data_IF_814412243579
#
_entry.id   IF_814412243579
#
_cell.length_a   1.000
_cell.length_b   1.000
_cell.length_c   1.000
_cell.angle_alpha   90.00
_cell.angle_beta   90.00
_cell.angle_gamma   90.00
#
_symmetry.space_group_name_H-M   'P 1'
#
loop_
_entity.id
_entity.type
_entity.pdbx_description
1 polymer ?
#
# COMPACT_ATOMS: atom_id res chain seq x y z
N UNK A 1 23.76 -8.30 24.14
CA UNK A 1 22.64 -7.25 23.03
C UNK A 1 22.20 -7.82 22.28
N UNK A 2 21.22 -6.70 21.39
CA UNK A 2 20.55 -7.12 20.07
C UNK A 2 21.49 -6.36 19.14
N UNK A 3 21.39 -7.00 18.01
CA UNK A 3 22.43 -6.32 16.80
C UNK A 3 21.39 -6.86 15.66
N UNK A 4 21.14 -5.34 14.78
CA UNK A 4 20.50 -5.59 13.05
C UNK A 4 21.96 -5.46 12.33
N UNK A 5 21.93 -6.12 11.09
CA UNK A 5 22.79 -5.78 10.22
C UNK A 5 22.62 -6.80 8.12
N UNK A 6 22.95 -5.69 7.75
CA UNK A 6 22.52 -6.20 6.25
C UNK A 6 24.05 -6.93 5.68
N UNK A 7 23.57 -7.82 5.18
CA UNK A 7 24.50 -8.80 4.20
C UNK A 7 24.65 -7.71 2.88
N UNK A 8 26.01 -8.45 2.18
CA UNK A 8 26.27 -7.36 0.72
C UNK A 8 25.41 -8.08 -0.27
N UNK A 9 24.82 -9.46 0.16
CA UNK A 9 23.69 -10.16 -0.45
C UNK A 9 21.78 -9.10 -0.66
N UNK A 10 22.23 -8.00 0.59
CA UNK A 10 20.86 -7.82 1.37
C UNK A 10 20.23 -7.90 1.94
N UNK A 11 20.32 -9.40 2.43
CA UNK A 11 19.83 -10.07 3.19
C UNK A 11 19.82 -9.69 4.54
N UNK A 12 19.07 -9.55 5.36
CA UNK A 12 18.73 -8.98 6.70
C UNK A 12 18.77 -9.97 7.49
N UNK A 13 20.13 -9.51 8.51
CA UNK A 13 20.85 -10.55 9.99
C UNK A 13 19.99 -10.04 11.04
N UNK A 14 19.26 -11.07 12.19
CA UNK A 14 19.16 -10.76 13.22
C UNK A 14 19.80 -11.14 14.34
N UNK A 15 21.11 -10.82 15.20
CA UNK A 15 21.29 -11.25 16.43
C UNK A 15 21.47 -11.20 17.27
N UNK A 16 21.00 -12.05 18.08
CA UNK A 16 21.12 -12.18 19.88
C UNK A 16 22.31 -12.52 20.21
N UNK A 17 22.68 -11.99 21.19
CA UNK A 17 23.97 -12.49 21.89
C UNK A 17 23.89 -13.26 22.92
N UNK A 18 25.12 -14.27 23.30
CA UNK A 18 24.74 -15.01 24.78
C UNK A 18 24.09 -14.22 26.09
N UNK A 19 24.30 -13.17 26.15
CA UNK A 19 24.16 -12.37 27.47
C UNK A 19 22.57 -12.15 27.33
N UNK A 20 21.68 -12.22 26.15
CA UNK A 20 20.65 -12.11 26.25
C UNK A 20 19.39 -13.28 26.17
N UNK A 21 20.70 -13.98 25.71
CA UNK A 21 19.75 -15.66 25.59
C UNK A 21 20.22 -16.60 26.34
N UNK A 22 18.87 -17.15 26.74
CA UNK A 22 18.70 -18.54 27.81
C UNK A 22 19.56 -19.82 27.02
N UNK A 23 20.24 -19.50 26.36
CA UNK A 23 21.22 -20.51 26.05
C UNK A 23 23.00 -19.82 25.89
N UNK A 24 23.80 -20.71 25.75
CA UNK A 24 24.78 -19.91 25.51
C UNK A 24 25.19 -20.23 24.12
N UNK A 25 24.27 -20.00 23.22
CA UNK A 25 24.28 -20.39 21.91
C UNK A 25 23.94 -18.48 21.71
N UNK A 26 24.80 -18.15 20.59
CA UNK A 26 24.39 -17.25 19.39
C UNK A 26 23.25 -17.23 18.88
N UNK A 27 22.58 -16.55 18.45
CA UNK A 27 21.02 -16.76 18.07
C UNK A 27 21.32 -16.10 16.68
N UNK A 28 21.20 -16.62 15.58
CA UNK A 28 21.30 -15.60 14.28
C UNK A 28 20.00 -15.99 13.41
N UNK A 29 19.33 -14.86 13.10
CA UNK A 29 18.39 -15.39 12.12
C UNK A 29 18.57 -14.29 10.74
N UNK A 30 18.69 -15.01 9.73
CA UNK A 30 18.59 -14.41 8.63
C UNK A 30 17.51 -14.64 7.35
N UNK A 31 17.03 -13.42 6.77
CA UNK A 31 16.05 -13.40 6.04
C UNK A 31 16.64 -13.18 4.77
N UNK A 32 16.54 -13.74 4.06
CA UNK A 32 17.47 -13.56 2.50
C UNK A 32 16.43 -12.56 2.10
N UNK A 33 16.46 -11.72 0.77
CA UNK A 33 16.13 -11.43 -0.21
C UNK A 33 16.36 -12.49 -1.19
N UNK A 34 15.04 -12.76 -1.68
CA UNK A 34 14.77 -14.16 -2.36
C UNK A 34 14.98 -13.91 -4.27
N UNK A 35 15.48 -12.89 -4.59
CA UNK A 35 15.48 -12.65 -6.18
C UNK A 35 14.33 -12.87 -6.74
N UNK A 36 13.44 -13.62 -6.50
CA UNK A 36 12.32 -13.60 -7.27
C UNK A 36 11.60 -12.45 -7.39
N UNK A 37 11.82 -11.47 -7.78
CA UNK A 37 10.94 -10.23 -7.90
C UNK A 37 9.63 -10.77 -8.68
N UNK A 38 8.78 -10.15 -8.31
CA UNK A 38 7.15 -10.38 -9.20
C UNK A 38 7.06 -9.07 -9.77
N UNK A 39 7.41 -8.74 -11.08
CA UNK A 39 7.23 -7.27 -12.26
C UNK A 39 6.42 -6.89 -12.46
N UNK A 40 5.33 -7.43 -12.67
CA UNK A 40 4.09 -7.13 -13.04
C UNK A 40 3.16 -7.74 -12.41
N UNK A 41 1.45 -7.18 -12.83
CA UNK A 41 0.33 -7.47 -12.07
C UNK A 41 -0.22 -9.09 -12.68
N UNK A 42 0.24 -9.06 -14.02
CA UNK A 42 -0.19 -10.66 -14.87
C UNK A 42 0.90 -11.44 -14.19
N UNK A 43 1.76 -11.47 -13.58
CA UNK A 43 2.65 -12.65 -13.19
C UNK A 43 1.77 -13.02 -11.74
N UNK A 44 1.54 -11.83 -10.72
CA UNK A 44 0.41 -12.43 -9.99
C UNK A 44 -0.69 -12.91 -10.45
N UNK A 45 -1.33 -12.90 -11.01
CA UNK A 45 -2.53 -13.30 -11.70
C UNK A 45 -2.12 -14.77 -12.32
N UNK A 46 -1.07 -15.14 -12.19
CA UNK A 46 -0.71 -16.14 -13.41
C UNK A 46 -0.42 -17.34 -11.76
N UNK A 47 0.09 -16.43 -11.08
CA UNK A 47 0.24 -17.30 -10.01
C UNK A 47 -0.74 -17.83 -8.86
N UNK A 48 -2.01 -17.33 -9.06
CA UNK A 48 -3.06 -17.27 -8.28
C UNK A 48 -3.20 -16.30 -7.17
N UNK A 49 -2.76 -14.84 -7.50
CA UNK A 49 -2.71 -14.28 -6.03
C UNK A 49 -3.94 -13.34 -6.15
N UNK A 50 -4.61 -13.02 -7.77
CA UNK A 50 -5.68 -12.35 -7.88
C UNK A 50 -6.47 -12.92 -8.83
N UNK A 51 -7.67 -12.17 -9.04
CA UNK A 51 -8.30 -12.71 -10.65
C UNK A 51 -7.73 -11.70 -11.44
N UNK A 52 -8.35 -12.19 -12.45
CA UNK A 52 -7.61 -11.06 -13.78
C UNK A 52 -8.29 -9.80 -13.64
N UNK A 53 -9.81 -9.87 -13.35
CA UNK A 53 -10.23 -8.62 -13.07
C UNK A 53 -9.57 -7.98 -12.45
N UNK A 54 -9.39 -8.37 -11.06
CA UNK A 54 -8.65 -7.30 -9.98
C UNK A 54 -7.18 -6.84 -10.49
N UNK A 55 -6.56 -7.74 -10.99
CA UNK A 55 -4.84 -7.46 -11.89
C UNK A 55 -5.62 -6.03 -12.37
N UNK A 56 -6.43 -6.42 -13.69
CA UNK A 56 -6.78 -5.20 -14.93
C UNK A 56 -7.55 -3.59 -13.97
N UNK A 57 -7.91 -4.00 -12.80
CA UNK A 57 -8.47 -2.82 -11.70
C UNK A 57 -7.28 -2.32 -11.52
N UNK A 58 -6.22 -3.29 -10.71
CA UNK A 58 -5.35 -2.72 -10.11
C UNK A 58 -4.11 -1.47 -11.02
N UNK A 59 -4.23 -2.27 -12.26
CA UNK A 59 -3.18 -1.59 -13.15
C UNK A 59 -3.95 0.15 -13.65
N UNK A 60 -5.18 0.00 -13.50
CA UNK A 60 -6.10 1.69 -13.54
C UNK A 60 -5.88 2.21 -12.57
N UNK A 61 -6.09 1.97 -11.28
CA UNK A 61 -6.04 2.42 -10.04
C UNK A 61 -4.18 3.38 -9.89
N UNK A 62 -3.30 2.33 -10.34
CA UNK A 62 -2.35 2.50 -10.51
C UNK A 62 -1.99 3.90 -11.34
N UNK A 63 -1.63 3.01 -12.85
CA UNK A 63 -1.98 4.42 -13.72
C UNK A 63 -2.61 5.97 -13.33
N UNK A 64 -3.73 6.05 -12.68
CA UNK A 64 -4.42 6.89 -12.50
C UNK A 64 -3.74 7.79 -11.38
N UNK A 65 -2.78 6.94 -10.54
CA UNK A 65 -2.27 7.32 -9.16
C UNK A 65 -2.81 7.42 -7.70
N UNK A 66 -3.71 6.51 -7.97
CA UNK A 66 -4.77 6.63 -6.55
C UNK A 66 -4.01 5.95 -5.13
N UNK A 67 -3.96 6.64 -4.57
CA UNK A 67 -3.36 6.35 -2.94
C UNK A 67 -3.18 5.72 -2.59
N UNK A 68 -2.47 4.14 -2.32
CA UNK A 68 -2.82 2.72 -2.06
C UNK A 68 -2.23 2.11 -1.19
N UNK A 69 -3.00 1.95 -0.08
CA UNK A 69 -2.86 1.39 1.19
C UNK A 69 -2.53 -0.39 0.79
N UNK A 70 -1.66 -1.17 0.77
CA UNK A 70 -1.54 -2.51 0.71
C UNK A 70 -1.24 -2.93 2.17
N UNK A 71 -2.58 -3.82 2.99
CA UNK A 71 -2.78 -4.50 3.88
C UNK A 71 -2.69 -6.08 4.09
N UNK A 72 -2.42 -6.27 5.32
CA UNK A 72 -2.43 -7.77 5.62
C UNK A 72 -1.54 -8.38 6.53
N UNK A 73 -1.39 -9.29 6.92
CA UNK A 73 -0.08 -10.15 8.09
C UNK A 73 0.88 -9.99 7.41
N UNK A 74 1.97 -10.42 8.12
CA UNK A 74 3.86 -10.73 7.54
C UNK A 74 3.49 -11.93 6.42
N UNK A 75 3.95 -11.78 5.37
CA UNK A 75 4.03 -12.54 4.23
C UNK A 75 3.17 -13.02 3.48
N UNK A 76 2.05 -12.04 3.31
CA UNK A 76 0.65 -11.94 2.75
C UNK A 76 1.00 -11.22 1.45
N UNK A 77 2.07 -10.58 0.74
CA UNK A 77 2.54 -10.30 -0.22
C UNK A 77 2.37 -8.92 -0.39
N UNK A 78 1.81 -8.05 0.89
CA UNK A 78 2.08 -6.60 0.23
C UNK A 78 2.85 -6.08 -0.40
N UNK A 79 4.45 -5.78 -0.11
CA UNK A 79 5.48 -5.21 -0.52
C UNK A 79 5.19 -5.98 -2.33
N UNK A 80 5.33 -6.86 -2.22
CA UNK A 80 5.32 -7.72 -4.22
C UNK A 80 4.30 -6.92 -4.57
N UNK A 81 2.92 -6.97 -4.28
CA UNK A 81 1.63 -6.17 -4.80
C UNK A 81 1.97 -4.87 -4.96
N UNK A 82 2.91 -4.08 -4.06
CA UNK A 82 2.72 -2.94 -4.20
C UNK A 82 4.03 -2.20 -5.53
N UNK A 83 5.36 -3.42 -5.13
CA UNK A 83 5.83 -3.51 -6.54
C UNK A 83 5.70 -3.49 -7.67
N UNK A 84 4.71 -4.64 -7.78
CA UNK A 84 3.91 -4.98 -9.11
C UNK A 84 2.90 -3.96 -9.51
N UNK A 85 2.37 -3.09 -8.49
CA UNK A 85 1.43 -1.60 -8.63
C UNK A 85 2.38 -0.58 -9.66
N UNK A 86 3.80 -0.55 -8.46
CA UNK A 86 4.61 0.33 -9.04
C UNK A 86 4.80 0.16 -10.40
N UNK A 87 5.35 -0.79 -10.97
CA UNK A 87 5.37 -1.55 -12.01
C UNK A 87 4.41 -0.51 -13.45
N UNK A 88 3.22 -0.46 -12.79
CA UNK A 88 1.97 0.14 -14.34
C UNK A 88 1.85 2.15 -14.38
N UNK A 89 2.59 2.41 -13.07
CA UNK A 89 3.31 3.77 -13.00
C UNK A 89 3.84 4.20 -14.45
N UNK A 90 3.46 5.78 -14.95
CA UNK A 90 4.41 6.44 -15.85
C UNK A 90 5.93 6.63 -15.60
N UNK A 91 6.58 5.71 -16.95
CA UNK A 91 8.06 6.30 -16.66
C UNK A 91 8.35 7.73 -16.33
N UNK A 92 7.50 9.05 -16.72
CA UNK A 92 7.65 10.25 -16.58
C UNK A 92 7.93 10.78 -15.32
N UNK A 93 7.51 9.99 -14.33
CA UNK A 93 6.96 10.21 -12.88
C UNK A 93 8.51 10.38 -11.96
N UNK A 94 8.26 11.25 -11.23
CA UNK A 94 9.36 10.96 -10.19
C UNK A 94 8.84 10.20 -8.90
N UNK A 95 9.55 9.22 -8.16
CA UNK A 95 9.45 8.09 -7.33
C UNK A 95 10.44 8.49 -6.13
N UNK A 96 9.60 8.81 -4.77
CA UNK A 96 10.70 8.66 -3.38
C UNK A 96 10.10 7.67 -3.10
N UNK A 97 11.31 6.67 -2.61
CA UNK A 97 10.97 5.47 -1.58
C UNK A 97 11.74 5.87 0.02
N UNK A 98 11.07 5.18 0.94
CA UNK A 98 11.41 5.06 2.04
C UNK A 98 11.47 3.82 3.13
N UNK A 99 11.91 3.23 2.76
CA UNK A 99 12.00 1.82 3.72
C UNK A 99 12.96 1.49 5.03
N UNK A 100 12.73 0.50 5.47
CA UNK A 100 13.75 -0.01 7.17
C UNK A 100 15.06 -0.48 6.40
N UNK A 101 14.33 -1.26 5.17
CA UNK A 101 15.36 -1.90 4.78
C UNK A 101 14.94 -2.08 2.95
N UNK A 102 15.93 -2.00 2.24
CA UNK A 102 15.06 -2.02 0.52
C UNK A 102 14.53 -3.53 0.06
N UNK A 103 13.18 -3.59 0.04
CA UNK A 103 12.34 -4.44 -0.60
C UNK A 103 11.68 -4.11 -1.50
N UNK A 104 10.76 -2.68 -1.69
CA UNK A 104 10.19 -1.96 -3.01
C UNK A 104 11.15 -2.14 -4.14
N UNK A 105 10.73 -2.96 -4.84
CA UNK A 105 11.36 -2.76 -6.78
C UNK A 105 9.86 -1.51 -7.34
N UNK A 106 10.68 -0.46 -7.81
CA UNK A 106 10.10 0.60 -8.33
C UNK A 106 11.14 0.51 -9.96
N UNK A 107 10.36 0.17 -10.81
CA UNK A 107 10.70 -0.14 -12.71
C UNK A 107 11.17 1.37 -13.28
N UNK A 108 11.09 2.03 -12.48
CA UNK A 108 11.16 3.49 -13.11
C UNK A 108 12.36 4.39 -13.39
N UNK A 109 12.64 5.26 -14.15
CA UNK A 109 13.54 5.81 -14.60
C UNK A 109 14.44 6.77 -13.13
N UNK A 110 13.12 7.56 -12.84
CA UNK A 110 13.39 8.31 -11.76
C UNK A 110 13.08 8.53 -10.55
N UNK A 111 13.55 7.19 -9.95
CA UNK A 111 13.44 6.94 -8.44
C UNK A 111 14.77 7.39 -7.28
N UNK A 112 14.32 7.97 -6.17
CA UNK A 112 15.17 8.28 -5.47
C UNK A 112 14.97 7.37 -4.35
N UNK A 113 15.84 6.74 -3.77
CA UNK A 113 15.43 5.49 -2.83
C UNK A 113 16.28 5.82 -1.55
N UNK A 114 15.28 5.63 -0.01
CA UNK A 114 16.46 6.46 1.08
C UNK A 114 15.84 4.46 1.83
N UNK A 115 16.82 4.32 2.68
CA UNK A 115 17.06 3.54 3.51
C UNK A 115 17.02 4.12 5.22
N UNK A 116 16.07 3.64 6.19
CA UNK A 116 16.98 3.87 7.51
C UNK A 116 18.26 3.43 8.10
N UNK A 117 18.67 4.32 8.94
CA UNK A 117 20.24 3.80 9.31
C UNK A 117 20.12 3.82 10.64
N UNK A 118 20.68 3.10 11.34
CA UNK A 118 20.52 2.69 13.06
C UNK A 118 22.25 4.45 13.49
N UNK A 119 22.01 4.33 14.68
CA UNK A 119 22.71 5.59 15.43
C UNK A 119 24.46 4.28 15.05
N UNK A 120 25.26 4.89 14.97
CA UNK A 120 26.22 4.52 15.25
C UNK A 120 27.70 5.84 16.00
N UNK A 121 28.45 5.45 16.78
CA UNK A 121 29.26 6.50 17.58
C UNK A 121 29.40 7.68 16.59
N UNK A 122 29.69 7.63 15.91
CA UNK A 122 30.28 8.95 14.71
C UNK A 122 29.32 9.24 13.73
N UNK A 123 27.94 9.37 14.06
CA UNK A 123 26.90 9.61 13.04
C UNK A 123 25.34 9.45 13.97
N UNK A 124 24.36 9.89 14.20
CA UNK A 124 22.76 9.68 15.04
C UNK A 124 21.83 8.93 14.13
N UNK A 125 21.07 8.32 14.66
CA UNK A 125 20.14 7.55 13.67
C UNK A 125 19.24 8.71 12.75
N UNK A 126 19.19 7.99 11.19
CA UNK A 126 18.09 7.98 10.71
C UNK A 126 17.18 7.29 10.59
N UNK A 127 15.86 7.50 11.22
CA UNK A 127 14.45 6.70 11.48
C UNK A 127 13.74 7.12 10.17
N UNK A 128 12.66 6.66 9.85
CA UNK A 128 12.00 6.38 8.74
C UNK A 128 11.08 7.97 9.12
N UNK A 129 10.40 8.22 10.25
CA UNK A 129 9.87 9.49 10.30
C UNK A 129 10.84 10.70 9.87
N UNK A 130 11.78 10.81 9.42
CA UNK A 130 13.01 11.57 9.29
C UNK A 130 12.96 11.44 7.88
N UNK A 131 13.15 9.99 7.22
CA UNK A 131 12.75 10.25 5.70
C UNK A 131 12.15 10.74 5.26
N UNK A 132 10.23 10.21 5.67
CA UNK A 132 9.45 10.87 5.32
C UNK A 132 9.34 12.40 5.39
N UNK A 133 9.81 13.02 6.38
CA UNK A 133 9.78 14.42 6.56
C UNK A 133 10.48 15.11 5.56
N UNK A 134 10.94 14.28 4.73
CA UNK A 134 12.01 15.07 3.88
C UNK A 134 11.66 14.89 2.21
N UNK A 135 10.16 14.14 2.01
CA UNK A 135 9.58 14.09 0.99
C UNK A 135 9.49 14.71 -0.08
N UNK A 136 8.51 15.75 0.45
CA UNK A 136 8.48 16.96 -0.17
C UNK A 136 9.54 18.14 -1.03
N UNK A 137 10.59 18.05 -0.07
CA UNK A 137 11.72 18.71 -0.45
C UNK A 137 12.71 17.99 -1.57
N UNK A 138 12.09 16.70 -1.99
CA UNK A 138 12.38 16.08 -3.12
C UNK A 138 11.59 16.10 -4.38
N UNK A 139 10.53 16.76 -4.14
CA UNK A 139 9.53 16.74 -5.12
C UNK A 139 8.64 15.67 -6.20
N UNK A 140 8.28 14.73 -4.95
CA UNK A 140 7.66 13.66 -5.69
C UNK A 140 6.60 13.54 -6.29
N UNK A 141 6.28 13.51 -7.54
CA UNK A 141 5.21 12.64 -7.94
C UNK A 141 4.25 11.66 -7.27
N UNK A 142 4.87 10.82 -7.24
CA UNK A 142 4.69 9.21 -5.99
C UNK A 142 5.54 8.97 -4.66
N UNK A 143 4.78 9.11 -3.63
CA UNK A 143 5.95 8.85 -2.24
C UNK A 143 5.18 7.35 -1.94
N UNK A 144 6.60 7.07 -1.32
CA UNK A 144 6.44 5.51 -1.05
C UNK A 144 6.98 5.19 0.38
N UNK A 145 6.37 4.56 1.20
CA UNK A 145 6.70 4.12 2.25
C UNK A 145 6.49 2.44 2.61
N UNK A 146 7.94 1.69 2.51
CA UNK A 146 7.69 0.58 2.68
C UNK A 146 6.70 -0.48 3.16
N UNK A 147 6.98 0.32 4.71
CA UNK A 147 6.09 -0.54 5.22
C UNK A 147 5.55 0.63 6.41
N UNK A 148 4.41 1.16 7.19
CA UNK A 148 3.96 1.89 7.87
C UNK A 148 3.42 1.67 9.48
N UNK A 149 4.37 1.35 10.55
CA UNK A 149 4.79 0.41 12.26
C UNK A 149 4.26 1.53 12.93
N UNK A 150 5.01 3.16 12.83
CA UNK A 150 4.51 4.25 13.72
C UNK A 150 4.76 5.55 12.84
N UNK A 151 5.90 6.26 13.81
CA UNK A 151 5.78 7.72 14.23
C UNK A 151 6.18 8.29 12.41
N UNK A 152 6.22 7.64 11.41
CA UNK A 152 6.46 8.22 10.14
C UNK A 152 5.06 8.04 9.50
N UNK A 153 3.82 7.46 9.86
CA UNK A 153 2.76 7.73 9.27
C UNK A 153 2.09 8.72 9.26
N UNK A 154 2.38 9.91 10.22
CA UNK A 154 1.69 11.25 10.11
C UNK A 154 1.96 12.22 8.83
N UNK A 155 3.73 12.14 8.99
CA UNK A 155 4.39 13.23 7.74
C UNK A 155 4.38 12.49 6.29
N UNK A 156 3.67 11.11 6.40
CA UNK A 156 2.99 10.08 5.02
C UNK A 156 1.61 11.17 4.64
N UNK A 157 0.98 10.94 5.52
CA UNK A 157 -0.42 11.04 5.57
C UNK A 157 -0.41 12.35 5.01
N UNK A 158 0.24 13.92 5.71
CA UNK A 158 0.35 15.09 5.41
C UNK A 158 0.96 15.03 3.90
N UNK A 159 2.10 14.39 3.53
CA UNK A 159 2.48 14.21 2.25
C UNK A 159 1.30 13.85 1.04
N UNK A 160 0.86 12.67 1.31
CA UNK A 160 -0.23 12.61 0.27
C UNK A 160 -1.54 13.41 0.55
N UNK A 161 -2.15 14.40 1.29
CA UNK A 161 -3.16 15.16 1.69
C UNK A 161 -2.13 16.04 0.67
N UNK A 162 -1.09 16.39 0.78
CA UNK A 162 -0.91 18.17 -0.20
C UNK A 162 -0.90 17.67 -1.93
N UNK A 163 -1.42 17.02 -2.47
CA UNK A 163 -1.45 16.53 -3.54
C UNK A 163 -0.45 15.35 -4.56
N UNK A 164 0.77 15.08 -3.40
CA UNK A 164 1.27 13.99 -3.54
C UNK A 164 1.02 12.69 -3.58
N UNK A 165 0.92 11.93 -4.40
CA UNK A 165 0.43 10.13 -4.38
C UNK A 165 0.85 9.50 -3.86
N UNK A 166 0.80 8.31 -3.67
CA UNK A 166 1.59 7.05 -3.03
C UNK A 166 1.29 5.87 -2.79
N UNK A 167 2.22 5.24 -2.61
CA UNK A 167 1.78 3.42 -2.10
C UNK A 167 2.17 3.56 -0.42
N UNK A 168 2.00 2.50 0.31
CA UNK A 168 2.39 1.86 1.54
C UNK A 168 1.57 0.33 1.72
N UNK A 169 2.58 0.37 2.69
CA UNK A 169 2.14 -1.44 3.24
C UNK A 169 1.60 -0.62 4.62
N UNK A 170 0.98 -1.74 5.24
CA UNK A 170 0.62 -1.93 6.73
C UNK A 170 0.01 -3.21 7.37
N UNK A 171 0.56 -3.46 8.71
CA UNK A 171 -0.06 -5.13 8.85
C UNK A 171 -1.46 -4.65 9.42
N UNK A 172 -2.35 -5.65 9.21
CA UNK A 172 -3.68 -5.20 9.33
C UNK A 172 -4.74 -6.55 9.20
N UNK A 173 -5.77 -6.79 9.90
CA UNK A 173 -6.64 -7.89 10.08
C UNK A 173 -7.51 -7.64 8.87
N UNK A 174 -7.93 -6.73 8.09
CA UNK A 174 -8.99 -6.10 7.10
C UNK A 174 -8.68 -4.76 6.61
N UNK A 175 -9.35 -4.45 5.74
CA UNK A 175 -9.22 -3.40 4.97
C UNK A 175 -10.02 -2.37 5.90
N UNK A 176 -10.72 -2.44 6.36
CA UNK A 176 -11.18 -1.41 7.24
C UNK A 176 -10.12 -1.29 8.41
N UNK A 177 -9.78 -2.18 8.96
CA UNK A 177 -8.94 -2.19 9.86
C UNK A 177 -7.79 -1.22 9.63
N UNK A 178 -7.19 -1.16 8.88
CA UNK A 178 -6.13 -0.69 7.82
C UNK A 178 -6.19 0.89 8.26
N UNK A 179 -7.20 1.31 7.75
CA UNK A 179 -7.41 2.45 7.86
C UNK A 179 -7.79 3.14 9.40
N UNK A 180 -8.37 2.09 10.33
CA UNK A 180 -8.26 2.35 11.48
C UNK A 180 -7.06 2.66 12.49
N UNK A 181 -6.53 1.91 11.91
CA UNK A 181 -4.90 1.49 12.09
C UNK A 181 -4.29 2.41 12.15
N UNK A 182 -4.03 3.09 10.74
CA UNK A 182 -2.99 4.25 10.17
C UNK A 182 -3.26 5.59 10.96
N UNK A 183 -5.26 5.74 11.95
CA UNK A 183 -5.56 6.90 11.93
C UNK A 183 -4.51 6.59 13.16
N UNK A 184 -5.06 5.19 14.24
CA UNK A 184 -4.23 5.29 15.56
C UNK A 184 -2.83 5.28 15.61
N UNK A 185 -2.10 4.85 14.23
CA UNK A 185 -0.79 5.32 14.53
C UNK A 185 -0.26 6.92 14.63
N UNK A 186 -1.33 7.62 13.51
CA UNK A 186 -0.97 8.84 13.20
C UNK A 186 -1.15 9.98 14.91
N UNK A 187 -2.00 9.28 15.73
CA UNK A 187 -2.49 9.98 16.49
C UNK A 187 -1.05 9.47 17.71
N UNK A 188 -0.42 8.96 17.63
CA UNK A 188 0.31 8.13 18.35
C UNK A 188 1.71 8.97 18.04
N UNK A 189 1.65 9.57 17.11
CA UNK A 189 3.10 10.10 16.36
C UNK A 189 2.53 11.45 16.26
N UNK A 190 1.37 12.20 16.46
CA UNK A 190 1.00 13.41 16.95
C UNK A 190 1.63 13.89 18.55
N UNK A 191 3.25 14.08 18.56
CA UNK A 191 3.62 14.75 19.72
C UNK A 191 2.80 15.38 20.97
N UNK A 192 2.54 16.34 20.06
CA UNK A 192 1.69 17.35 20.83
C UNK A 192 0.09 17.10 21.07
N UNK A 193 -0.31 16.26 20.66
CA UNK A 193 -1.47 15.78 20.96
C UNK A 193 -2.79 16.41 20.95
N UNK A 194 -2.37 17.73 19.80
CA UNK A 194 -3.22 18.55 19.20
C UNK A 194 -4.19 18.34 18.18
N UNK A 195 -4.33 17.35 17.54
CA UNK A 195 -4.95 16.50 16.08
C UNK A 195 -6.76 16.04 17.28
N UNK A 196 -7.66 16.89 16.99
CA UNK A 196 -8.81 16.11 16.98
C UNK A 196 -8.89 14.70 16.04
N UNK A 197 -9.32 14.06 16.89
CA UNK A 197 -9.77 12.12 16.03
C UNK A 197 -10.25 12.65 14.74
N UNK A 198 -11.42 13.86 14.21
CA UNK A 198 -12.02 14.44 13.61
C UNK A 198 -11.13 14.73 12.29
N UNK A 199 -10.00 15.27 12.82
CA UNK A 199 -9.18 15.88 12.38
C UNK A 199 -7.95 14.77 11.36
N UNK A 200 -8.04 13.85 11.87
CA UNK A 200 -6.94 12.43 11.56
C UNK A 200 -7.79 11.82 10.64
N UNK A 201 -8.98 11.40 10.65
CA UNK A 201 -10.09 10.85 10.29
C UNK A 201 -10.35 11.82 8.86
N UNK A 202 -10.57 12.90 8.94
CA UNK A 202 -10.09 13.33 7.45
C UNK A 202 -9.02 13.21 6.99
N UNK A 203 -8.02 13.46 7.16
CA UNK A 203 -6.48 13.46 7.49
C UNK A 203 -6.31 12.00 6.16
N UNK A 204 -6.54 10.62 7.22
CA UNK A 204 -6.54 9.75 6.45
C UNK A 204 -7.88 9.49 5.28
N UNK A 205 -8.96 9.76 5.15
CA UNK A 205 -9.66 9.93 4.22
C UNK A 205 -9.25 10.84 2.99
N UNK A 206 -8.73 11.67 3.21
CA UNK A 206 -7.90 12.40 2.32
C UNK A 206 -6.88 12.19 1.52
N UNK A 207 -6.08 11.61 2.27
CA UNK A 207 -5.03 10.76 1.88
C UNK A 207 -5.07 9.35 0.93
N UNK A 208 -6.10 8.77 1.79
CA UNK A 208 -5.96 7.13 0.95
C UNK A 208 -7.26 7.24 0.12
N UNK A 209 -6.56 6.53 -1.42
CA UNK A 209 -8.11 6.45 -2.05
C UNK A 209 -8.50 4.81 -2.29
N UNK A 210 -7.43 4.08 -2.03
CA UNK A 210 -8.34 2.65 -2.08
C UNK A 210 -7.24 2.00 -1.13
N UNK A 211 -7.80 0.88 -0.65
CA UNK A 211 -7.16 -0.10 0.55
C UNK A 211 -7.37 -1.62 -0.43
N UNK A 212 -6.00 -2.40 -0.31
CA UNK A 212 -5.78 -3.00 -0.52
C UNK A 212 -5.28 -4.57 0.50
N UNK A 213 -6.40 -5.36 0.80
CA UNK A 213 -5.68 -6.49 1.51
C UNK A 213 -5.80 -8.09 1.18
N UNK A 214 -4.41 -8.63 1.60
CA UNK A 214 -4.08 -9.69 1.35
C UNK A 214 -3.65 -10.57 2.69
N UNK A 215 -4.05 -12.23 2.68
CA UNK A 215 -3.54 -13.15 3.01
C UNK A 215 -2.94 -13.84 2.45
N UNK A 216 -2.68 -15.37 3.78
CA UNK A 216 -2.00 -16.34 2.83
C UNK A 216 -3.25 -17.60 2.77
N UNK A 217 -4.01 -17.95 1.53
CA UNK A 217 -4.94 -18.52 1.61
C UNK A 217 -4.25 -20.26 1.09
N UNK A 218 -4.37 -20.99 1.70
CA UNK A 218 -3.74 -22.29 1.41
C UNK A 218 -2.28 -21.91 1.30
N UNK A 219 -1.25 -21.49 1.96
CA UNK A 219 -0.15 -21.25 1.43
C UNK A 219 0.48 -20.18 0.98
N UNK A 220 -0.67 -19.77 -0.39
CA UNK A 220 -0.64 -18.58 -1.20
C UNK A 220 -0.84 -17.87 -0.91
N UNK A 221 0.17 -16.41 -1.08
CA UNK A 221 -0.70 -15.27 -1.10
C UNK A 221 -1.72 -14.72 -1.98
N UNK A 222 -2.85 -14.13 -1.54
CA UNK A 222 -3.69 -13.89 -2.22
C UNK A 222 -4.26 -12.57 -1.64
N UNK A 223 -4.69 -11.73 -2.64
CA UNK A 223 -6.24 -10.29 -1.93
C UNK A 223 -7.44 -11.22 -2.01
N UNK A 224 -7.73 -10.45 -0.65
CA UNK A 224 -9.12 -10.78 -0.10
C UNK A 224 -10.45 -9.93 -0.13
N UNK A 225 -9.82 -8.61 -0.01
CA UNK A 225 -10.83 -7.82 -0.46
C UNK A 225 -9.96 -6.73 -0.89
N UNK A 226 -11.10 -5.74 -1.44
CA UNK A 226 -10.65 -4.31 -1.46
C UNK A 226 -12.08 -3.17 -1.15
N UNK A 227 -11.30 -2.08 -0.96
CA UNK A 227 -12.31 -1.04 -0.34
C UNK A 227 -11.91 0.29 -1.46
N UNK A 228 -12.79 1.08 -1.87
CA UNK A 228 -12.36 2.19 -1.91
C UNK A 228 -12.94 3.03 -0.75
N UNK A 229 -12.19 4.13 -0.69
CA UNK A 229 -12.51 5.33 0.66
C UNK A 229 -12.68 6.35 -0.01
N UNK A 230 -14.34 6.55 0.92
CA UNK A 230 -15.03 7.52 0.19
C UNK A 230 -15.04 9.10 0.91
N UNK A 231 -15.15 9.89 0.38
CA UNK A 231 -15.72 11.65 1.26
C UNK A 231 -16.72 11.42 2.51
N UNK A 232 -16.20 11.77 3.61
CA UNK A 232 -16.88 11.16 4.92
C UNK A 232 -18.26 12.01 4.55
N UNK A 233 -19.26 11.39 5.01
CA UNK A 233 -20.78 11.35 4.38
C UNK A 233 -21.69 11.59 5.50
N UNK A 234 -20.80 11.26 6.74
CA UNK A 234 -21.63 11.32 8.87
C UNK A 234 -21.18 12.64 9.30
N UNK A 235 -22.39 13.18 10.03
CA UNK A 235 -21.98 14.29 10.77
C UNK A 235 -20.85 14.02 11.88
N UNK A 236 -20.86 15.48 12.35
CA UNK A 236 -19.88 15.98 12.95
C UNK A 236 -19.41 14.69 13.95
N UNK A 237 -18.68 14.43 14.35
CA UNK A 237 -18.50 12.90 15.59
C UNK A 237 -18.07 11.71 15.10
N UNK A 238 -18.34 11.55 13.64
CA UNK A 238 -18.45 10.28 12.88
C UNK A 238 -16.98 9.60 13.28
N UNK A 239 -16.49 8.17 13.91
CA UNK A 239 -15.53 7.72 14.10
C UNK A 239 -14.95 6.34 13.00
N UNK A 240 -16.09 6.19 12.03
CA UNK A 240 -16.14 5.46 11.14
C UNK A 240 -15.32 6.15 9.70
N UNK A 241 -14.92 5.16 9.06
CA UNK A 241 -14.61 5.38 7.38
C UNK A 241 -15.74 5.41 6.71
N UNK A 242 -15.95 5.94 5.70
CA UNK A 242 -17.09 5.92 4.86
C UNK A 242 -16.14 5.08 3.57
N UNK A 243 -16.43 4.01 3.38
CA UNK A 243 -16.16 3.10 2.18
C UNK A 243 -17.19 2.43 1.89
N UNK A 244 -16.71 2.38 0.06
CA UNK A 244 -17.37 1.33 -0.65
C UNK A 244 -16.60 -0.18 -0.83
N UNK A 245 -17.27 -1.29 -0.84
CA UNK A 245 -16.40 -2.62 -0.83
C UNK A 245 -16.52 -2.83 -2.34
N UNK A 246 -15.66 -2.90 -2.82
CA UNK A 246 -15.25 -3.10 -4.09
C UNK A 246 -15.42 -4.77 -4.42
N UNK A 247 -14.19 -5.43 -3.92
CA UNK A 247 -13.93 -6.99 -3.74
C UNK A 247 -14.62 -7.39 -2.92
N UNK A 248 -14.67 -8.63 -2.67
CA UNK A 248 -15.05 -9.51 -1.49
C UNK A 248 -14.86 -11.02 -1.65
N UNK A 249 -15.37 -11.68 -1.01
CA UNK A 249 -15.30 -13.18 -0.34
C UNK A 249 -15.83 -13.62 0.08
N UNK A 250 -16.90 -14.71 -0.01
CA UNK A 250 -18.33 -15.11 0.70
C UNK A 250 -17.36 -15.86 1.72
N UNK A 251 -16.56 -16.96 1.85
CA UNK A 251 -15.46 -17.78 2.31
C UNK A 251 -14.35 -17.62 1.90
N UNK A 252 -13.05 -17.81 2.94
CA UNK A 252 -11.79 -18.03 2.75
C UNK A 252 -11.72 -18.80 1.40
N UNK A 253 -12.12 -19.72 0.95
CA UNK A 253 -11.80 -20.79 -0.12
C UNK A 253 -13.34 -19.84 -1.63
N UNK A 254 -13.71 -19.33 -1.41
CA UNK A 254 -14.33 -18.56 -2.38
C UNK A 254 -13.30 -17.16 -3.00
N UNK A 255 -13.61 -17.68 -4.54
CA UNK A 255 -13.26 -16.71 -5.48
C UNK A 255 -13.59 -15.37 -4.76
N UNK A 256 -12.26 -14.08 -5.58
CA UNK A 256 -12.34 -12.59 -5.23
C UNK A 256 -13.70 -12.16 -6.18
N UNK A 257 -14.65 -11.47 -5.53
CA UNK A 257 -15.70 -11.05 -6.79
C UNK A 257 -16.03 -9.82 -6.48
N UNK A 258 -16.39 -9.15 -7.52
CA UNK A 258 -16.93 -8.19 -7.37
C UNK A 258 -18.02 -7.65 -6.73
N UNK A 259 -18.52 -6.87 -5.83
CA UNK A 259 -19.81 -6.25 -4.88
C UNK A 259 -20.89 -6.31 -5.78
N UNK A 260 -21.16 -5.45 -7.18
CA UNK A 260 -21.77 -4.85 -7.76
C UNK A 260 -21.75 -3.42 -7.17
N UNK A 261 -21.15 -2.78 -6.13
CA UNK A 261 -20.91 -1.62 -6.08
C UNK A 261 -19.90 -0.57 -6.63
N UNK A 262 -20.03 0.53 -7.08
CA UNK A 262 -19.33 1.87 -7.56
C UNK A 262 -18.68 2.83 -6.98
N UNK A 263 -17.31 3.00 -6.61
CA UNK A 263 -17.03 4.35 -5.82
C UNK A 263 -16.89 5.43 -6.03
N UNK A 264 -17.89 6.28 -5.56
CA UNK A 264 -18.47 7.61 -5.84
C UNK A 264 -16.66 8.51 -6.10
N UNK A 265 -16.09 8.73 -5.18
CA UNK A 265 -14.51 9.17 -5.49
C UNK A 265 -13.40 8.67 -6.23
N UNK A 266 -13.30 7.07 -6.11
CA UNK A 266 -12.35 6.60 -6.72
C UNK A 266 -12.58 6.37 -8.68
N UNK A 267 -14.22 6.61 -8.82
CA UNK A 267 -14.95 6.88 -10.33
C UNK A 267 -14.24 7.85 -10.65
N UNK A 268 -14.43 9.08 -9.84
CA UNK A 268 -14.04 10.36 -10.45
C UNK A 268 -12.63 10.89 -10.65
N UNK A 269 -12.27 9.75 -10.19
CA UNK A 269 -10.42 10.08 -10.50
C UNK A 269 -9.86 9.16 -11.40
N UNK A 270 -10.52 7.95 -11.56
CA UNK A 270 -10.24 6.95 -12.91
C UNK A 270 -10.70 8.00 -14.11
N UNK A 271 -11.90 8.50 -14.06
CA UNK A 271 -12.68 9.06 -15.78
C UNK A 271 -11.39 10.37 -15.44
N UNK A 272 -10.83 10.74 -14.50
CA UNK A 272 -10.01 12.25 -14.76
C UNK A 272 -8.98 11.88 -15.61
N UNK A 273 -8.37 10.05 -15.46
CA UNK A 273 -7.37 9.69 -16.42
C UNK A 273 -8.36 9.15 -17.52
N UNK A 274 -9.06 9.34 -17.84
CA UNK A 274 -10.01 8.76 -19.26
C UNK A 274 -10.35 7.15 -18.78
N UNK A 275 -10.31 6.75 -18.10
CA UNK A 275 -10.76 4.81 -17.66
C UNK A 275 -12.47 4.92 -16.46
N UNK A 276 -12.97 4.60 -17.61
CA UNK A 276 -14.72 4.22 -17.06
C UNK A 276 -14.62 2.81 -15.70
N UNK A 277 -14.67 3.25 -15.16
CA UNK A 277 -14.87 2.23 -13.99
C UNK A 277 -15.91 1.32 -14.09
N UNK A 278 -16.73 1.26 -14.74
CA UNK A 278 -17.87 0.42 -14.58
C UNK A 278 -17.41 -0.32 -15.90
N UNK A 279 -16.88 0.00 -17.02
CA UNK A 279 -16.28 -1.19 -17.94
C UNK A 279 -15.11 -1.82 -17.53
N UNK A 280 -14.37 -1.41 -16.43
CA UNK A 280 -13.50 -2.18 -15.62
C UNK A 280 -13.76 -3.22 -14.66
N UNK A 281 -14.81 -2.76 -14.07
CA UNK A 281 -15.73 -3.50 -12.77
C UNK A 281 -16.56 -4.75 -13.15
N UNK A 282 -17.47 -4.27 -14.16
CA UNK A 282 -18.15 -4.94 -14.97
C UNK A 282 -18.25 -5.02 -16.79
N UNK A 283 -16.87 -6.17 -16.81
CA UNK A 283 -16.74 -6.69 -18.16
C UNK A 283 -17.97 -7.34 -19.31
N UNK A 284 -18.75 -7.61 -18.84
CA UNK A 284 -20.24 -7.38 -19.47
C UNK A 284 -21.00 -6.22 -20.24
N UNK A 285 -20.96 -5.61 -19.13
CA UNK A 285 -21.53 -4.27 -19.16
C UNK A 285 -20.39 -3.89 -21.19
N UNK A 286 -19.11 -4.09 -20.95
CA UNK A 286 -18.39 -3.21 -22.07
C UNK A 286 -19.00 -3.87 -22.93
N UNK A 287 -19.15 -5.00 -23.53
CA UNK A 287 -19.74 -5.93 -24.47
C UNK A 287 -21.01 -5.57 -25.04
N UNK A 288 -21.54 -5.02 -24.08
CA UNK A 288 -23.41 -4.78 -24.42
C UNK A 288 -23.16 -3.52 -25.50
N UNK A 289 -22.19 -2.43 -25.19
CA UNK A 289 -21.99 -1.11 -26.12
C UNK A 289 -21.91 -1.25 -27.36
N UNK A 290 -21.21 -2.12 -27.70
CA UNK A 290 -21.14 -2.55 -28.95
C UNK A 290 -22.02 -2.74 -30.33
N UNK A 291 -22.77 -3.54 -29.35
CA UNK A 291 -23.93 -4.02 -30.16
C UNK A 291 -25.21 -3.36 -30.40
N UNK A 292 -25.37 -2.16 -30.14
CA UNK A 292 -26.33 -1.28 -30.47
C UNK A 292 -26.06 -0.07 -31.70
N UNK A 293 -24.73 0.22 -32.54
CA UNK A 293 -25.08 0.74 -33.21
C UNK A 293 -25.21 0.35 -35.24
N UNK A 294 -25.22 -0.71 -34.93
CA UNK A 294 -25.20 -1.37 -36.43
C UNK A 294 -26.91 -1.74 -36.87
N UNK A 295 -27.53 -0.48 -37.16
CA UNK A 295 -28.85 -1.03 -37.30
C UNK A 295 -29.92 0.26 -37.73
N UNK A 296 -29.47 0.74 -38.76
CA UNK A 296 -31.16 1.61 -39.59
C UNK A 296 -29.82 3.14 -40.28
N UNK A 297 -29.26 2.81 -41.22
CA UNK A 297 -29.80 3.33 -42.78
C UNK A 297 -29.54 3.14 -43.80
#
# INVERSE_FOLDING_TARGET
GLQDAQLDSGARLHIVHRDVGRSSHLIVNIRKFTGVAFRSLDQLVERGMMTAQVGTFLAAVSRARLSTVFAGPPGSGKTTLLSCCTAELDPGLRVVTAEEVFEVDVPLPNVASMQTRAARPDRPEVDLRRLVAGFLRMAPDVAIVGEVRDREALPLLLTLSSGVKGFTTIHAGSARQALSRLRFICQLADTRSELPMTALNALVTEAVDLVVHSTRVAGVPQVTEIIAVEDQQTGEGATAFTVTELFTRRTPEDPLTWTGNLPVRCSRALASAGIEVRELLDPAAATGSAVGQVGSR
#
